data_IF_435625126354
#
_entry.id   IF_435625126354
#
_cell.length_a   1.000
_cell.length_b   1.000
_cell.length_c   1.000
_cell.angle_alpha   90.00
_cell.angle_beta   90.00
_cell.angle_gamma   90.00
#
_symmetry.space_group_name_H-M   'P 1'
#
loop_
_entity.id
_entity.type
_entity.pdbx_description
1 polymer ?
#
# COMPACT_ATOMS: atom_id res chain seq x y z
N UNK A 1 -9.39 0.59 -19.55
CA UNK A 1 -10.48 0.10 -18.32
C UNK A 1 -11.46 1.16 -18.18
N UNK A 2 -11.28 2.48 -18.75
CA UNK A 2 -12.23 3.12 -18.81
C UNK A 2 -12.95 4.13 -17.33
N UNK A 3 -11.47 4.16 -16.26
CA UNK A 3 -11.63 4.57 -15.13
C UNK A 3 -11.69 5.95 -15.44
N UNK A 4 -12.62 6.61 -14.88
CA UNK A 4 -12.94 8.28 -14.53
C UNK A 4 -12.53 8.88 -13.63
N UNK A 5 -12.40 7.79 -12.55
CA UNK A 5 -11.79 8.50 -10.96
C UNK A 5 -10.61 8.78 -10.85
N UNK A 6 -10.28 9.70 -10.05
CA UNK A 6 -8.32 10.12 -9.25
C UNK A 6 -7.89 9.00 -9.32
N UNK A 7 -6.68 8.95 -9.53
CA UNK A 7 -5.78 7.54 -9.27
C UNK A 7 -4.42 8.11 -8.77
N UNK A 8 -3.86 7.51 -7.96
CA UNK A 8 -3.16 8.07 -6.75
C UNK A 8 -2.00 6.90 -6.93
N UNK A 9 -0.59 7.73 -7.58
CA UNK A 9 0.50 6.33 -7.29
C UNK A 9 1.17 6.76 -5.88
N UNK A 10 0.84 5.59 -4.88
CA UNK A 10 2.13 5.42 -4.15
C UNK A 10 2.82 5.29 -4.00
N UNK A 11 3.92 4.69 -4.85
CA UNK A 11 5.31 4.81 -5.02
C UNK A 11 5.86 6.30 -6.09
N UNK A 12 7.05 6.41 -5.67
CA UNK A 12 7.63 7.53 -6.55
C UNK A 12 7.72 7.31 -8.23
N UNK A 13 7.52 8.17 -8.99
CA UNK A 13 7.52 8.03 -10.15
C UNK A 13 9.06 9.18 -10.21
N UNK A 14 9.55 8.69 -11.43
CA UNK A 14 10.95 8.99 -11.72
C UNK A 14 10.37 11.09 -12.36
N UNK A 15 11.16 11.87 -12.82
CA UNK A 15 10.50 13.02 -13.27
C UNK A 15 10.49 12.78 -14.81
N UNK A 16 11.16 11.98 -15.49
CA UNK A 16 11.17 11.60 -16.54
C UNK A 16 9.53 10.79 -16.99
N UNK A 17 9.23 10.04 -15.71
CA UNK A 17 7.58 9.66 -16.56
C UNK A 17 6.32 10.47 -16.20
N UNK A 18 6.94 11.62 -15.70
CA UNK A 18 5.86 13.02 -15.54
C UNK A 18 4.84 12.96 -16.65
N UNK A 19 5.19 13.21 -17.67
CA UNK A 19 4.61 13.05 -18.92
C UNK A 19 3.41 12.31 -18.83
N UNK A 20 3.63 11.10 -18.67
CA UNK A 20 2.29 10.24 -19.17
C UNK A 20 1.28 10.59 -17.64
N UNK A 21 1.70 10.81 -16.03
CA UNK A 21 0.77 11.34 -15.53
C UNK A 21 0.00 12.35 -15.38
N UNK A 22 0.85 13.56 -16.28
CA UNK A 22 -0.31 14.79 -16.61
C UNK A 22 -1.55 14.69 -17.30
N UNK A 23 -0.48 13.91 -18.70
CA UNK A 23 -1.44 13.79 -19.84
C UNK A 23 -2.85 12.76 -19.29
N UNK A 24 -2.67 11.94 -18.26
CA UNK A 24 -3.79 10.94 -17.67
C UNK A 24 -4.24 11.58 -16.87
N UNK A 25 -4.00 12.54 -15.35
CA UNK A 25 -4.52 12.91 -15.06
C UNK A 25 -4.18 12.35 -13.79
N UNK A 26 -2.99 11.90 -13.95
CA UNK A 26 -2.89 10.26 -12.57
C UNK A 26 -2.04 11.22 -11.20
N UNK A 27 -2.64 11.29 -9.87
CA UNK A 27 -1.91 11.86 -9.02
C UNK A 27 -0.53 11.23 -8.67
N UNK A 28 0.62 11.88 -8.43
CA UNK A 28 2.01 11.57 -7.98
C UNK A 28 2.47 11.43 -6.45
N UNK A 29 3.39 10.53 -6.23
CA UNK A 29 3.57 11.06 -4.82
C UNK A 29 4.86 10.92 -4.79
N UNK A 30 5.09 12.66 -4.18
CA UNK A 30 6.23 13.26 -4.01
C UNK A 30 7.11 12.91 -2.67
N UNK A 31 8.21 12.32 -2.27
CA UNK A 31 9.07 11.85 -0.68
C UNK A 31 10.35 12.39 -0.58
N UNK A 32 10.58 13.10 -1.23
CA UNK A 32 12.04 14.04 -1.01
C UNK A 32 12.45 15.23 -2.07
N UNK A 33 13.12 16.26 -1.54
CA UNK A 33 13.92 17.25 -2.09
C UNK A 33 14.36 16.93 -3.25
N UNK A 34 15.00 15.99 -3.11
CA UNK A 34 15.99 15.52 -4.36
C UNK A 34 15.22 15.10 -5.32
N UNK A 35 14.02 14.22 -5.46
CA UNK A 35 13.34 14.50 -6.59
C UNK A 35 12.48 15.87 -6.80
N UNK A 36 12.42 16.59 -6.11
CA UNK A 36 11.72 18.28 -6.64
C UNK A 36 12.98 18.54 -7.47
N UNK A 37 14.43 18.35 -6.84
CA UNK A 37 15.53 18.63 -7.34
C UNK A 37 16.00 18.33 -8.76
N UNK A 38 15.49 16.96 -9.52
CA UNK A 38 15.78 16.05 -10.23
C UNK A 38 14.18 16.79 -11.32
N UNK A 39 13.38 17.19 -10.86
CA UNK A 39 12.22 17.30 -11.70
C UNK A 39 12.82 18.72 -12.40
N UNK A 40 13.24 19.98 -11.13
CA UNK A 40 13.59 21.22 -11.51
C UNK A 40 14.62 21.05 -13.34
N UNK A 41 15.48 20.25 -13.30
CA UNK A 41 16.19 20.17 -14.22
C UNK A 41 15.74 19.80 -15.39
N UNK A 42 14.60 19.07 -15.58
CA UNK A 42 14.14 17.93 -16.79
C UNK A 42 12.73 18.75 -17.10
N UNK A 43 12.06 19.46 -15.98
CA UNK A 43 10.80 20.13 -16.25
C UNK A 43 10.93 21.81 -16.16
N UNK A 44 10.44 22.75 -17.03
CA UNK A 44 10.48 23.88 -16.56
C UNK A 44 8.92 24.84 -16.27
N UNK A 45 8.02 23.53 -16.01
CA UNK A 45 6.93 24.16 -15.42
C UNK A 45 6.07 22.42 -14.99
N UNK A 46 5.41 22.37 -13.90
CA UNK A 46 4.58 21.04 -13.55
C UNK A 46 3.21 21.21 -13.43
N UNK A 47 2.34 22.65 -14.67
CA UNK A 47 1.25 22.86 -13.96
C UNK A 47 0.29 21.79 -14.69
N UNK A 48 -0.87 21.40 -14.02
CA UNK A 48 -1.41 19.96 -14.34
C UNK A 48 -0.99 18.54 -13.60
N UNK A 49 0.18 18.81 -12.97
CA UNK A 49 0.30 17.86 -12.21
C UNK A 49 -0.12 18.16 -10.73
N UNK A 50 -1.04 16.87 -10.34
CA UNK A 50 -1.32 16.63 -8.69
C UNK A 50 -0.69 15.54 -8.05
N UNK A 51 0.08 16.33 -6.68
CA UNK A 51 0.72 15.90 -5.85
C UNK A 51 0.65 15.62 -4.45
N UNK A 52 0.68 14.55 -4.27
CA UNK A 52 0.67 13.96 -2.65
C UNK A 52 1.92 13.93 -1.89
N UNK A 53 2.38 14.61 -0.68
CA UNK A 53 3.56 14.54 0.05
C UNK A 53 3.31 13.12 0.58
N UNK A 54 4.47 12.52 0.62
CA UNK A 54 4.70 11.49 1.63
C UNK A 54 5.59 11.99 2.82
N UNK A 55 5.10 11.20 3.97
CA UNK A 55 5.54 11.61 5.09
C UNK A 55 6.08 10.35 5.90
N UNK A 56 7.35 9.99 6.08
CA UNK A 56 7.54 9.02 6.73
C UNK A 56 7.51 8.80 7.95
N UNK A 57 6.84 8.62 8.89
CA UNK A 57 6.38 9.06 10.44
C UNK A 57 7.00 7.63 11.34
N UNK A 58 7.95 6.74 10.45
CA UNK A 58 8.40 5.07 11.45
C UNK A 58 8.20 4.18 10.40
N UNK A 59 7.50 4.34 9.44
CA UNK A 59 7.73 2.98 7.98
C UNK A 59 9.06 2.75 7.92
N UNK A 60 10.10 4.03 7.68
CA UNK A 60 11.19 3.83 7.23
C UNK A 60 11.37 3.56 5.77
N UNK A 61 10.54 3.82 4.67
CA UNK A 61 10.45 3.11 3.10
C UNK A 61 11.22 4.37 2.26
N UNK A 62 9.63 5.48 2.65
CA UNK A 62 9.58 6.54 1.60
C UNK A 62 9.17 7.79 2.56
N UNK A 63 9.61 8.89 2.37
CA UNK A 63 9.12 10.16 2.77
C UNK A 63 9.93 11.33 3.70
N UNK A 64 9.30 12.21 3.79
CA UNK A 64 10.42 13.65 4.99
C UNK A 64 9.98 13.10 6.38
N UNK A 65 11.16 14.00 6.52
CA UNK A 65 10.72 13.39 7.77
C UNK A 65 10.65 14.75 9.00
N UNK A 66 10.60 16.25 8.62
CA UNK A 66 11.08 17.28 9.32
C UNK A 66 10.06 18.71 8.21
N UNK A 67 9.33 19.36 9.41
CA UNK A 67 8.49 20.54 8.69
C UNK A 67 8.89 21.33 7.95
N UNK A 68 10.18 21.57 7.64
CA UNK A 68 10.79 22.08 7.15
C UNK A 68 11.20 21.87 5.37
N UNK A 69 11.79 20.52 5.45
CA UNK A 69 11.37 19.67 4.23
C UNK A 69 10.26 19.53 3.65
N UNK A 70 8.86 19.30 4.58
CA UNK A 70 7.84 19.61 3.76
C UNK A 70 7.60 20.88 3.52
N UNK A 71 7.41 21.99 4.23
CA UNK A 71 6.95 23.30 3.62
C UNK A 71 7.97 23.79 2.29
N UNK A 72 9.52 23.57 2.53
CA UNK A 72 10.29 23.56 0.84
C UNK A 72 10.00 23.01 0.03
N UNK A 73 9.09 21.31 0.14
CA UNK A 73 8.93 20.67 -0.83
C UNK A 73 7.49 21.62 -1.14
N UNK A 74 6.67 21.49 -0.60
CA UNK A 74 5.27 22.20 -0.78
C UNK A 74 5.18 23.93 -1.92
N UNK A 75 6.29 24.30 -0.88
CA UNK A 75 6.70 25.87 -1.83
C UNK A 75 7.29 25.72 -3.28
N UNK A 76 8.31 24.46 -3.36
CA UNK A 76 9.18 24.60 -4.47
C UNK A 76 8.02 23.66 -5.69
N UNK A 77 7.02 23.00 -5.30
CA UNK A 77 6.22 22.20 -6.10
C UNK A 77 5.58 23.59 -7.01
N UNK A 78 4.52 24.15 -5.95
CA UNK A 78 3.43 25.08 -6.45
C UNK A 78 4.41 26.34 -6.77
N UNK A 79 5.61 26.80 -6.69
CA UNK A 79 6.49 27.45 -7.20
C UNK A 79 6.59 27.02 -8.59
N UNK A 80 6.75 25.95 -9.32
CA UNK A 80 6.39 25.18 -10.40
C UNK A 80 5.39 25.26 -10.90
N UNK A 81 4.36 25.60 -10.37
CA UNK A 81 2.79 25.46 -10.87
C UNK A 81 2.15 23.69 -10.67
N UNK A 82 2.91 23.10 -9.87
CA UNK A 82 2.22 22.07 -9.78
C UNK A 82 0.89 22.08 -8.60
N UNK A 83 -0.15 21.44 -8.66
CA UNK A 83 -1.23 21.08 -7.54
C UNK A 83 -0.77 20.10 -6.09
N UNK A 84 -0.40 20.29 -5.59
CA UNK A 84 -0.48 20.20 -3.94
C UNK A 84 -1.79 20.05 -3.34
N UNK A 85 -1.99 18.66 -3.37
CA UNK A 85 -3.26 18.47 -3.01
C UNK A 85 -3.63 17.61 -1.74
N UNK A 86 -2.18 17.00 -1.74
CA UNK A 86 -2.63 15.97 -0.29
C UNK A 86 -1.23 16.05 0.19
N UNK A 87 -1.53 15.29 1.42
CA UNK A 87 -0.23 14.70 2.35
C UNK A 87 -0.75 13.68 2.98
N UNK A 88 0.54 12.42 3.38
CA UNK A 88 0.30 11.28 4.04
C UNK A 88 1.10 10.85 4.74
N UNK A 89 0.65 9.47 5.18
CA UNK A 89 1.93 8.56 5.90
C UNK A 89 1.44 7.17 6.23
N UNK A 90 2.25 5.94 6.35
CA UNK A 90 1.77 4.74 6.84
C UNK A 90 2.07 4.22 7.76
N UNK A 91 0.99 3.59 8.40
CA UNK A 91 1.42 2.46 9.78
C UNK A 91 2.62 1.29 9.23
N UNK A 92 3.09 1.03 10.39
CA UNK A 92 4.08 -0.25 10.25
C UNK A 92 3.06 -0.98 11.15
N UNK A 93 2.47 -0.51 12.21
CA UNK A 93 2.07 -1.95 13.20
C UNK A 93 0.59 -1.81 13.44
N UNK A 94 -0.11 -1.00 12.51
CA UNK A 94 -1.43 -0.63 13.34
C UNK A 94 -2.14 -1.97 13.01
N UNK A 95 -1.72 -3.25 12.73
CA UNK A 95 -2.21 -4.44 12.90
C UNK A 95 -1.87 -5.90 13.88
N UNK A 96 -0.76 -4.85 14.55
CA UNK A 96 -0.66 -5.61 15.96
C UNK A 96 -1.24 -5.11 17.01
N UNK A 97 -1.15 -5.71 18.20
CA UNK A 97 -1.54 -5.63 19.73
C UNK A 97 -1.01 -5.16 20.37
N UNK A 98 0.03 -4.76 19.96
CA UNK A 98 1.03 -3.34 20.55
C UNK A 98 0.91 -2.28 19.91
N UNK A 99 0.49 -1.15 20.25
CA UNK A 99 0.07 -0.41 19.94
C UNK A 99 1.14 0.92 20.37
N UNK A 100 2.45 0.94 20.24
CA UNK A 100 3.23 1.90 21.18
C UNK A 100 3.90 2.32 20.04
N UNK A 101 4.28 1.69 18.80
CA UNK A 101 4.75 2.17 17.70
C UNK A 101 4.02 2.99 16.74
N UNK A 102 2.83 2.28 16.83
CA UNK A 102 1.35 3.47 16.17
C UNK A 102 1.12 4.27 16.76
N UNK A 103 1.14 4.75 18.30
CA UNK A 103 0.68 5.90 18.96
C UNK A 103 1.79 6.91 18.18
N UNK A 104 3.35 6.54 18.25
CA UNK A 104 4.45 7.19 18.06
C UNK A 104 4.36 7.87 16.39
N UNK A 105 3.81 7.00 15.64
CA UNK A 105 3.49 7.35 14.05
C UNK A 105 2.81 8.13 14.19
N UNK A 106 1.65 8.01 15.01
CA UNK A 106 0.70 9.07 14.79
C UNK A 106 0.65 10.57 15.09
N UNK A 107 1.06 10.10 16.47
CA UNK A 107 1.74 11.38 17.30
C UNK A 107 2.61 12.38 16.52
N UNK A 108 3.59 11.96 15.92
CA UNK A 108 4.59 12.26 14.77
C UNK A 108 4.00 12.73 13.69
N UNK A 109 3.17 12.08 12.55
CA UNK A 109 2.46 12.67 11.73
C UNK A 109 1.68 14.11 12.09
N UNK A 110 0.70 13.90 12.86
CA UNK A 110 -0.05 14.97 13.59
C UNK A 110 0.61 16.33 13.59
N UNK A 111 1.51 16.14 14.56
CA UNK A 111 2.08 17.07 14.50
C UNK A 111 3.00 17.75 14.02
N UNK A 112 3.49 17.10 12.99
CA UNK A 112 4.20 17.61 11.44
C UNK A 112 2.78 18.18 10.56
N UNK A 113 2.11 17.77 10.29
CA UNK A 113 1.31 18.35 10.05
C UNK A 113 0.17 19.49 10.78
N UNK A 114 0.06 19.43 11.55
CA UNK A 114 -0.30 20.78 12.65
C UNK A 114 0.74 22.05 12.24
N UNK A 115 1.89 21.73 12.41
CA UNK A 115 2.89 23.05 12.27
C UNK A 115 3.27 23.41 10.37
N UNK A 116 2.76 22.63 9.55
CA UNK A 116 2.95 23.14 8.48
C UNK A 116 2.35 24.71 8.46
N UNK A 117 2.81 25.25 7.08
CA UNK A 117 2.80 26.72 6.93
C UNK A 117 1.28 26.79 5.66
N UNK A 118 1.44 25.64 5.42
CA UNK A 118 0.51 25.28 3.75
C UNK A 118 -0.12 23.58 3.70
N UNK A 119 -1.23 23.89 4.53
CA UNK A 119 -1.23 22.30 4.89
C UNK A 119 -1.88 22.10 3.71
N UNK A 120 -1.78 20.89 3.26
CA UNK A 120 -2.73 20.41 1.59
C UNK A 120 -3.85 19.99 2.30
N UNK A 121 -5.41 19.85 1.63
CA UNK A 121 -6.60 19.65 1.66
C UNK A 121 -6.84 18.47 2.09
N UNK A 122 -6.11 17.49 1.32
CA UNK A 122 -6.51 15.97 1.46
C UNK A 122 -5.35 15.81 2.28
N UNK A 123 -5.51 15.17 3.54
CA UNK A 123 -5.07 14.74 4.52
C UNK A 123 -5.54 13.03 4.98
N UNK A 124 -4.65 12.03 4.80
CA UNK A 124 -4.86 10.70 4.69
C UNK A 124 -3.59 10.34 5.77
N UNK A 125 -3.93 9.15 6.64
CA UNK A 125 -3.09 7.84 7.33
C UNK A 125 -3.65 6.60 7.29
N UNK A 126 -5.12 6.45 6.80
CA UNK A 126 -5.65 4.94 7.18
C UNK A 126 -5.36 3.85 5.68
N UNK A 127 -4.82 2.65 6.58
CA UNK A 127 -4.53 1.59 5.57
C UNK A 127 -6.31 0.64 6.49
N UNK A 128 -6.45 -0.17 5.68
CA UNK A 128 -7.39 -1.19 6.22
C UNK A 128 -7.38 -1.33 7.81
N UNK A 129 -6.20 -2.10 8.43
CA UNK A 129 -6.20 -2.18 9.87
C UNK A 129 -6.42 -0.84 10.39
N UNK A 130 -6.19 0.51 10.68
CA UNK A 130 -6.38 1.51 10.96
C UNK A 130 -7.83 1.73 10.82
N UNK A 131 -8.98 1.86 9.69
CA UNK A 131 -10.07 1.71 9.46
C UNK A 131 -11.03 1.06 10.55
N UNK A 132 -9.89 -0.28 10.66
CA UNK A 132 -11.02 -1.04 11.31
C UNK A 132 -10.80 -1.02 12.95
N UNK A 133 -9.65 -0.90 12.85
CA UNK A 133 -9.25 -0.95 15.07
C UNK A 133 -8.53 0.70 15.37
N UNK A 134 -7.95 1.48 14.67
CA UNK A 134 -7.62 2.98 15.18
C UNK A 134 -8.76 4.39 14.22
N UNK A 135 -9.72 4.60 14.78
CA UNK A 135 -11.15 5.24 13.92
C UNK A 135 -10.44 6.85 14.21
N UNK A 136 -9.79 6.88 15.15
CA UNK A 136 -8.69 8.79 15.15
C UNK A 136 -7.91 8.69 14.06
N UNK A 137 -7.40 8.09 13.37
CA UNK A 137 -6.64 8.06 12.29
C UNK A 137 -7.36 8.40 11.07
N UNK A 138 -8.52 8.48 10.79
CA UNK A 138 -9.19 8.92 9.90
C UNK A 138 -9.65 10.62 9.59
N UNK A 139 -8.92 10.84 9.11
CA UNK A 139 -8.88 12.31 8.79
C UNK A 139 -10.14 12.61 7.45
N UNK A 140 -9.46 12.62 6.18
CA UNK A 140 -10.68 13.18 5.40
C UNK A 140 -10.45 12.11 4.54
N UNK A 141 -9.52 10.92 4.30
CA UNK A 141 -9.58 10.29 3.14
C UNK A 141 -8.83 8.69 3.89
N UNK A 142 -8.92 7.79 3.26
CA UNK A 142 -8.79 5.99 3.77
C UNK A 142 -8.72 5.38 2.71
N UNK A 143 -7.03 4.69 3.36
CA UNK A 143 -6.96 4.14 2.01
C UNK A 143 -6.73 2.62 2.04
N UNK A 144 -8.19 2.03 1.85
CA UNK A 144 -8.79 0.70 2.05
C UNK A 144 -8.13 -0.29 1.10
N UNK A 145 -7.20 -1.39 1.49
CA UNK A 145 -6.81 -2.43 0.74
C UNK A 145 -7.41 -3.89 0.80
N UNK A 146 -6.76 -4.42 1.67
CA UNK A 146 -6.91 -5.94 2.20
C UNK A 146 -8.31 -6.49 2.16
N UNK A 147 -8.75 -5.32 3.40
CA UNK A 147 -10.15 -5.89 3.79
C UNK A 147 -11.47 -5.50 2.47
N UNK A 148 -10.84 -4.66 1.83
CA UNK A 148 -11.78 -4.64 0.62
C UNK A 148 -12.04 -6.31 -0.38
N UNK A 149 -11.01 -7.06 0.12
CA UNK A 149 -10.85 -8.28 -0.59
C UNK A 149 -11.93 -9.39 0.43
N UNK A 150 -11.89 -8.95 1.80
CA UNK A 150 -12.45 -9.86 2.81
C UNK A 150 -11.89 -10.60 3.79
N UNK A 151 -10.83 -10.23 3.72
CA UNK A 151 -9.60 -10.94 4.48
C UNK A 151 -9.08 -9.70 5.68
N UNK A 152 -8.76 -10.86 6.91
CA UNK A 152 -8.72 -9.85 8.24
C UNK A 152 -7.26 -9.55 8.14
N UNK A 153 -6.48 -8.00 8.52
CA UNK A 153 -5.51 -7.40 7.78
C UNK A 153 -4.25 -7.59 8.87
N UNK A 154 -4.85 -8.09 10.28
CA UNK A 154 -3.77 -8.85 11.23
C UNK A 154 -3.87 -10.44 11.42
N UNK A 155 -4.36 -11.01 10.08
CA UNK A 155 -4.28 -12.37 10.02
C UNK A 155 -5.45 -12.94 11.05
N UNK A 156 -4.54 -13.25 12.17
CA UNK A 156 -5.99 -13.63 13.32
C UNK A 156 -5.04 -13.09 14.35
N UNK A 157 -4.34 -12.02 14.41
CA UNK A 157 -4.20 -11.60 16.04
C UNK A 157 -5.10 -10.18 16.52
N UNK A 158 -5.56 -9.67 15.85
CA UNK A 158 -6.78 -8.73 16.29
C UNK A 158 -8.09 -9.34 15.67
N UNK A 159 -9.03 -9.38 16.46
CA UNK A 159 -10.29 -9.98 16.55
C UNK A 159 -11.15 -8.78 15.55
N UNK A 160 -11.87 -9.03 14.60
CA UNK A 160 -12.55 -8.20 13.94
C UNK A 160 -14.29 -7.50 14.24
N UNK A 161 -14.21 -6.31 14.18
CA UNK A 161 -15.56 -5.54 14.84
C UNK A 161 -16.67 -6.04 13.80
N UNK A 162 -16.79 -6.48 12.93
CA UNK A 162 -17.44 -6.89 12.37
C UNK A 162 -16.96 -8.27 10.68
N UNK A 163 -17.65 -9.05 10.67
CA UNK A 163 -17.52 -10.33 9.67
C UNK A 163 -17.01 -9.78 8.48
N UNK A 164 -16.39 -10.33 7.98
CA UNK A 164 -15.47 -9.95 6.25
C UNK A 164 -15.90 -11.02 5.60
N UNK A 165 -16.20 -11.11 4.28
CA UNK A 165 -16.73 -11.60 3.23
C UNK A 165 -15.30 -11.64 2.08
N UNK A 166 -14.64 -12.57 2.75
CA UNK A 166 -13.88 -13.19 1.63
C UNK A 166 -14.18 -13.38 -0.16
N UNK A 167 -13.57 -12.74 -0.94
CA UNK A 167 -13.80 -12.64 -2.23
C UNK A 167 -13.27 -13.39 -3.52
N UNK A 168 -12.26 -13.94 -3.05
CA UNK A 168 -11.87 -15.10 -3.37
C UNK A 168 -11.61 -16.44 -3.43
N UNK A 169 -11.95 -17.22 -4.43
CA UNK A 169 -11.84 -18.88 -4.52
C UNK A 169 -11.23 -19.14 -5.26
N UNK A 170 -10.83 -20.28 -4.96
CA UNK A 170 -9.84 -21.35 -5.94
C UNK A 170 -10.72 -22.46 -6.01
N UNK A 171 -10.40 -22.99 -7.20
CA UNK A 171 -11.29 -24.13 -7.48
C UNK A 171 -10.42 -25.21 -8.36
N UNK A 172 -10.65 -26.51 -8.14
CA UNK A 172 -9.60 -27.33 -9.68
C UNK A 172 -10.28 -28.65 -9.38
N UNK A 173 -9.79 -29.59 -10.21
CA UNK A 173 -11.20 -30.80 -10.40
C UNK A 173 -9.36 -32.29 -10.74
N UNK A 174 -10.17 -33.25 -9.86
CA UNK A 174 -9.27 -34.44 -10.09
C UNK A 174 -9.22 -34.99 -11.19
N UNK A 175 -7.79 -35.24 -11.62
CA UNK A 175 -7.43 -35.73 -13.41
C UNK A 175 -8.06 -36.66 -13.90
N UNK A 176 -6.67 -37.53 -12.69
CA UNK A 176 -6.20 -38.55 -12.45
C UNK A 176 -6.44 -39.30 -11.02
N UNK A 177 -6.92 -40.73 -10.89
CA UNK A 177 -6.98 -41.11 -9.49
C UNK A 177 -6.47 -42.46 -9.83
N UNK A 178 -5.45 -42.88 -9.11
CA UNK A 178 -4.54 -44.50 -8.92
C UNK A 178 -4.59 -45.10 -7.51
N UNK A 179 -4.36 -46.17 -7.38
CA UNK A 179 -4.68 -47.29 -6.00
C UNK A 179 -3.06 -47.17 -6.14
N UNK A 180 -2.20 -47.01 -5.48
CA UNK A 180 -0.41 -47.68 -4.94
C UNK A 180 -0.66 -48.04 -3.93
N UNK A 181 0.11 -49.03 -3.79
CA UNK A 181 0.73 -50.35 -2.92
C UNK A 181 1.78 -49.52 -1.80
N UNK A 182 1.60 -50.45 -0.92
CA UNK A 182 2.45 -49.89 0.34
C UNK A 182 4.37 -50.17 -0.74
N UNK A 183 4.97 -48.84 -0.32
CA UNK A 183 6.41 -48.92 -0.91
C UNK A 183 6.73 -48.59 -1.75
N UNK A 184 5.60 -47.93 -2.55
CA UNK A 184 5.97 -47.08 -4.07
C UNK A 184 5.99 -45.86 -3.53
N UNK A 185 6.25 -44.74 -4.17
CA UNK A 185 6.63 -43.72 -4.09
C UNK A 185 6.50 -42.01 -4.83
N UNK A 186 6.30 -40.99 -4.46
CA UNK A 186 5.15 -40.49 -5.09
C UNK A 186 6.11 -38.45 -5.38
N UNK A 187 6.05 -38.06 -6.28
CA UNK A 187 6.69 -37.01 -6.37
C UNK A 187 8.29 -36.58 -6.87
N UNK A 188 8.53 -35.38 -6.89
CA UNK A 188 9.97 -35.93 -7.53
C UNK A 188 11.01 -35.83 -6.47
N UNK A 189 12.15 -36.37 -6.72
CA UNK A 189 12.80 -36.96 -5.56
C UNK A 189 12.63 -38.33 -4.52
N UNK A 190 11.37 -38.20 -4.83
CA UNK A 190 10.40 -39.47 -4.55
C UNK A 190 10.03 -39.68 -2.75
N UNK A 191 10.01 -38.52 -2.46
CA UNK A 191 10.05 -37.98 -1.10
C UNK A 191 8.78 -38.41 -0.15
N UNK A 192 8.23 -38.55 -0.69
CA UNK A 192 6.86 -39.65 -0.09
C UNK A 192 6.78 -41.16 -0.28
N UNK A 193 6.68 -41.99 0.10
CA UNK A 193 6.10 -43.41 0.45
C UNK A 193 5.60 -43.66 0.77
N UNK A 194 4.49 -44.44 0.77
CA UNK A 194 2.98 -45.13 0.61
C UNK A 194 3.25 -46.10 1.72
N UNK A 195 3.16 -46.08 2.92
CA UNK A 195 3.08 -46.75 4.21
C UNK A 195 1.42 -47.85 3.83
N UNK A 196 1.18 -47.63 3.51
CA UNK A 196 -0.45 -48.92 3.41
C UNK A 196 -1.12 -48.89 1.72
N UNK A 197 -2.02 -48.77 1.44
CA UNK A 197 -2.64 -49.21 -0.04
C UNK A 197 -3.41 -47.98 0.18
N UNK A 198 -3.20 -46.93 -1.11
CA UNK A 198 -3.84 -45.63 -0.89
C UNK A 198 -4.25 -44.90 -2.36
N UNK A 199 -5.36 -44.14 -2.32
CA UNK A 199 -5.73 -43.95 -3.91
C UNK A 199 -4.88 -42.12 -3.48
N UNK A 200 -4.25 -42.25 -4.99
CA UNK A 200 -3.63 -40.60 -5.32
C UNK A 200 -4.38 -39.94 -5.91
N UNK A 201 -4.75 -38.64 -5.90
CA UNK A 201 -5.57 -38.34 -6.69
C UNK A 201 -4.86 -36.97 -7.55
N UNK A 202 -4.46 -37.03 -8.39
CA UNK A 202 -3.45 -36.24 -9.15
C UNK A 202 -4.54 -34.70 -9.70
N UNK A 203 -4.14 -33.17 -9.39
CA UNK A 203 -5.04 -32.23 -9.70
C UNK A 203 -4.12 -31.14 -10.77
N UNK A 204 -4.81 -30.70 -11.45
CA UNK A 204 -3.99 -29.62 -12.55
C UNK A 204 -3.44 -28.65 -11.74
N UNK A 205 -2.82 -28.42 -10.75
CA UNK A 205 -2.26 -27.13 -10.46
C UNK A 205 -0.75 -27.60 -9.92
N UNK A 206 0.01 -25.99 -10.00
CA UNK A 206 1.18 -26.21 -9.60
C UNK A 206 1.82 -24.90 -9.80
N UNK A 207 3.03 -24.71 -9.09
CA UNK A 207 3.68 -23.45 -8.28
C UNK A 207 4.11 -22.76 -9.35
N UNK A 208 3.41 -22.93 -10.66
CA UNK A 208 3.84 -22.36 -11.93
C UNK A 208 3.42 -20.64 -11.92
#
# INVERSE_FOLDING_TARGET
>A
AGIDKEILILGVLLPNELELAITRQVTVTVASLEWLAMAKQEWPDLKGLKVHIKIDSGMGRIGLRSVTEVDNLIAGLKSMGAEVEGIFTHFATADEADTVKFEQQLTFFTNLVDQLADKPSLVHASNSATSLWHSETIFNAVRLGIVMYGLNPSGSELALAFPLKEAFNLESVLVHVKEIAPGETVGYGATYKAQTSEYVGTVPIGYA
#
